data_IF_351847103763
#
_entry.id   IF_351847103763
#
_cell.length_a   1.000
_cell.length_b   1.000
_cell.length_c   1.000
_cell.angle_alpha   90.00
_cell.angle_beta   90.00
_cell.angle_gamma   90.00
#
_symmetry.space_group_name_H-M   'P 1'
#
loop_
_entity.id
_entity.type
_entity.pdbx_description
1 polymer ?
#
# COMPACT_ATOMS: atom_id res chain seq x y z
N UNK A 1 35.06 4.12 -22.27
CA UNK A 1 34.02 3.50 -22.71
C UNK A 1 32.45 4.38 -22.66
N UNK A 2 31.86 4.21 -23.64
CA UNK A 2 30.83 5.21 -23.75
C UNK A 2 29.41 4.39 -23.65
N UNK A 3 28.54 4.59 -22.39
CA UNK A 3 27.51 3.91 -21.91
C UNK A 3 25.99 3.86 -22.97
N UNK A 4 25.52 3.15 -23.57
CA UNK A 4 24.60 2.97 -24.15
C UNK A 4 23.65 4.10 -23.81
N UNK A 5 22.63 5.21 -24.14
CA UNK A 5 21.67 5.91 -24.06
C UNK A 5 20.73 5.34 -23.74
N UNK A 6 19.42 4.99 -22.80
CA UNK A 6 18.38 3.86 -22.74
C UNK A 6 17.50 4.35 -24.06
N UNK A 7 17.46 4.93 -24.86
CA UNK A 7 16.74 5.05 -26.20
C UNK A 7 17.31 3.91 -27.29
N UNK A 8 19.04 3.63 -27.15
CA UNK A 8 19.77 3.11 -27.80
C UNK A 8 19.81 1.59 -28.12
N UNK A 9 19.62 1.20 -26.56
CA UNK A 9 19.06 -0.03 -25.77
C UNK A 9 17.75 -0.04 -25.82
N UNK A 10 16.49 0.37 -26.29
CA UNK A 10 15.53 -0.07 -26.82
C UNK A 10 15.37 0.06 -28.59
N UNK A 11 15.88 0.38 -28.74
CA UNK A 11 16.00 0.42 -30.33
C UNK A 11 17.41 -0.40 -31.21
N UNK A 12 18.13 -1.45 -30.05
CA UNK A 12 18.96 -2.67 -30.43
C UNK A 12 18.16 -3.95 -29.59
N UNK A 13 16.83 -3.91 -29.03
CA UNK A 13 16.29 -4.68 -28.49
C UNK A 13 14.92 -4.76 -29.60
N UNK A 14 14.92 -3.95 -30.19
CA UNK A 14 13.68 -3.94 -31.64
C UNK A 14 14.16 -4.48 -32.65
N UNK A 15 15.36 -4.07 -32.73
CA UNK A 15 15.87 -4.78 -33.62
C UNK A 15 16.02 -6.40 -33.55
N UNK A 16 16.89 -6.66 -32.36
CA UNK A 16 16.72 -8.12 -32.09
C UNK A 16 15.50 -8.97 -32.24
N UNK A 17 14.71 -8.55 -31.39
CA UNK A 17 13.17 -9.10 -31.45
C UNK A 17 12.77 -9.29 -32.89
N UNK A 18 12.87 -8.14 -33.96
CA UNK A 18 12.52 -8.39 -35.17
C UNK A 18 13.31 -9.53 -36.21
N UNK A 19 14.71 -9.58 -36.12
CA UNK A 19 15.51 -10.30 -36.29
C UNK A 19 15.66 -11.50 -35.90
N UNK A 20 15.77 -11.78 -34.90
CA UNK A 20 16.02 -13.08 -34.40
C UNK A 20 15.27 -14.37 -34.35
N UNK A 21 15.69 -14.98 -34.67
CA UNK A 21 14.81 -16.85 -34.71
C UNK A 21 14.76 -17.40 -33.63
N UNK A 22 15.51 -17.11 -32.55
CA UNK A 22 15.73 -17.62 -30.79
C UNK A 22 14.24 -17.83 -30.36
N UNK A 23 14.14 -18.88 -29.46
CA UNK A 23 12.91 -19.25 -28.94
C UNK A 23 12.28 -18.30 -28.15
N UNK A 24 13.02 -17.55 -27.47
CA UNK A 24 12.56 -16.20 -26.72
C UNK A 24 12.03 -15.40 -27.39
N UNK A 25 12.54 -14.92 -28.41
CA UNK A 25 12.19 -13.52 -29.53
C UNK A 25 11.01 -13.96 -30.12
N UNK A 26 10.65 -15.73 -30.44
CA UNK A 26 9.44 -16.13 -31.19
C UNK A 26 8.63 -15.75 -30.08
N UNK A 27 8.61 -16.55 -28.89
CA UNK A 27 7.31 -16.27 -27.91
C UNK A 27 7.06 -14.79 -27.34
N UNK A 28 8.31 -13.74 -27.42
CA UNK A 28 7.38 -12.61 -27.27
C UNK A 28 6.52 -12.04 -28.56
N UNK A 29 7.65 -12.22 -29.49
CA UNK A 29 6.97 -11.90 -30.79
C UNK A 29 5.03 -11.82 -30.79
N UNK A 30 4.87 -13.57 -30.62
CA UNK A 30 3.50 -14.22 -30.21
C UNK A 30 2.86 -13.29 -29.23
N UNK A 31 3.51 -13.05 -27.78
CA UNK A 31 2.53 -12.87 -27.08
C UNK A 31 2.39 -11.23 -26.74
N UNK A 32 3.67 -10.49 -27.54
CA UNK A 32 3.38 -8.71 -27.31
C UNK A 32 3.16 -7.80 -28.89
N UNK A 33 3.11 -8.75 -29.48
CA UNK A 33 3.10 -8.23 -30.81
C UNK A 33 1.72 -7.56 -31.15
N UNK A 34 1.33 -6.23 -31.31
CA UNK A 34 -0.15 -5.87 -31.51
C UNK A 34 -0.30 -6.07 -33.07
N UNK A 35 -1.49 -6.99 -32.89
CA UNK A 35 -2.03 -7.43 -34.45
C UNK A 35 -3.07 -5.82 -35.24
N UNK A 36 -1.98 -5.40 -35.82
CA UNK A 36 -3.07 -4.04 -36.34
C UNK A 36 -3.57 -4.83 -38.04
N UNK A 37 -4.82 -5.01 -37.50
CA UNK A 37 -5.91 -5.35 -38.41
C UNK A 37 -6.98 -3.62 -38.57
N UNK A 38 -7.04 -3.39 -39.52
CA UNK A 38 -8.26 -2.01 -39.83
C UNK A 38 -9.13 -2.66 -40.15
N UNK A 39 -9.95 -2.37 -39.39
CA UNK A 39 -11.34 -2.77 -39.42
C UNK A 39 -12.22 -1.74 -39.03
N UNK A 40 -12.68 -1.03 -39.78
CA UNK A 40 -14.03 -0.34 -39.77
C UNK A 40 -14.75 0.32 -38.67
N UNK A 41 -14.73 1.48 -38.52
CA UNK A 41 -15.79 2.25 -38.24
C UNK A 41 -17.03 1.89 -37.43
N UNK A 42 -16.64 1.82 -36.61
CA UNK A 42 -18.18 1.73 -35.58
C UNK A 42 -17.89 2.13 -34.47
N UNK A 43 -18.93 3.96 -34.63
CA UNK A 43 -18.80 4.90 -33.51
C UNK A 43 -19.28 3.97 -32.18
N UNK A 44 -18.56 3.20 -31.23
CA UNK A 44 -18.74 3.00 -30.12
C UNK A 44 -18.61 3.81 -29.15
N UNK A 45 -19.56 4.88 -28.73
CA UNK A 45 -19.19 5.56 -27.15
C UNK A 45 -18.50 4.76 -26.60
N UNK A 46 -17.27 4.81 -26.20
CA UNK A 46 -16.70 4.20 -24.62
C UNK A 46 -17.22 4.89 -24.12
N UNK A 47 -17.79 5.04 -23.12
CA UNK A 47 -17.96 5.38 -21.73
C UNK A 47 -16.44 5.50 -21.10
N UNK A 48 -15.40 6.21 -21.50
CA UNK A 48 -14.03 5.89 -20.34
C UNK A 48 -14.62 5.56 -18.95
N UNK A 49 -14.69 4.46 -18.32
CA UNK A 49 -14.79 4.59 -17.08
C UNK A 49 -13.75 4.92 -16.36
N UNK A 50 -13.44 6.32 -16.36
CA UNK A 50 -11.67 6.71 -15.65
C UNK A 50 -12.25 5.80 -13.85
N UNK A 51 -11.92 4.41 -13.65
CA UNK A 51 -11.89 4.20 -12.55
C UNK A 51 -10.86 5.04 -11.82
N UNK A 52 -11.29 6.07 -11.22
CA UNK A 52 -10.87 6.91 -10.42
C UNK A 52 -10.02 6.02 -9.02
N UNK A 53 -9.01 5.76 -8.98
CA UNK A 53 -8.51 4.95 -8.05
C UNK A 53 -8.88 5.68 -6.92
N UNK A 54 -9.67 5.09 -5.87
CA UNK A 54 -9.68 5.94 -4.72
C UNK A 54 -8.74 5.41 -3.74
N UNK A 55 -7.25 6.00 -3.50
CA UNK A 55 -6.32 5.52 -2.64
C UNK A 55 -7.42 4.80 -1.54
N UNK A 56 -6.82 4.02 -0.88
CA UNK A 56 -7.45 3.63 0.69
C UNK A 56 -6.65 2.84 2.04
N UNK A 57 -4.82 4.31 1.66
CA UNK A 57 -3.95 3.89 2.91
C UNK A 57 -4.30 5.43 3.20
N UNK A 58 -3.50 5.63 4.16
CA UNK A 58 -3.56 6.40 5.42
C UNK A 58 -2.71 7.35 5.29
N UNK A 59 -2.33 8.88 5.53
CA UNK A 59 -1.49 9.57 4.99
C UNK A 59 -1.24 10.66 6.58
N UNK A 60 0.34 10.42 6.91
CA UNK A 60 1.11 10.71 7.53
C UNK A 60 0.92 12.13 7.57
N UNK A 61 0.80 12.83 8.62
CA UNK A 61 0.96 14.65 8.54
C UNK A 61 2.10 14.97 8.46
N UNK A 62 3.10 15.09 9.08
CA UNK A 62 4.63 15.22 9.07
C UNK A 62 5.43 14.50 8.24
N UNK A 63 5.07 15.07 7.20
CA UNK A 63 5.58 14.16 5.87
C UNK A 63 7.45 14.28 5.56
N UNK A 64 7.77 15.06 6.25
CA UNK A 64 9.52 15.41 6.67
C UNK A 64 10.11 14.59 7.70
N UNK A 65 9.36 13.90 9.31
CA UNK A 65 9.50 12.95 9.92
C UNK A 65 9.24 11.44 9.62
N UNK A 66 7.99 11.63 8.49
CA UNK A 66 7.21 10.11 8.21
C UNK A 66 8.25 9.34 8.34
N UNK A 67 9.53 9.36 7.30
CA UNK A 67 10.16 7.74 7.60
C UNK A 67 10.61 7.33 8.95
N UNK A 68 11.43 8.17 9.79
CA UNK A 68 11.53 8.22 11.25
C UNK A 68 10.54 7.72 12.27
N UNK A 69 9.50 8.49 11.71
CA UNK A 69 8.36 8.63 12.85
C UNK A 69 7.56 7.14 12.92
N UNK A 70 7.54 6.45 11.28
CA UNK A 70 6.45 5.56 10.66
C UNK A 70 7.82 4.07 11.35
N UNK A 71 8.29 4.39 11.13
CA UNK A 71 9.63 3.04 11.21
C UNK A 71 9.60 3.08 13.16
N UNK A 72 10.09 3.75 13.72
CA UNK A 72 9.58 3.76 15.25
C UNK A 72 8.66 3.18 15.61
N UNK A 73 7.17 3.49 15.16
CA UNK A 73 5.90 2.72 15.55
C UNK A 73 6.18 1.06 14.82
N UNK A 74 6.91 0.87 14.10
CA UNK A 74 7.03 -0.43 13.34
C UNK A 74 7.94 -1.24 14.01
N UNK A 75 8.68 -0.45 14.94
CA UNK A 75 9.77 -0.97 15.33
C UNK A 75 8.79 -1.42 16.59
N UNK A 76 8.30 -0.97 17.47
CA UNK A 76 7.67 -0.70 18.46
C UNK A 76 6.59 -1.96 18.60
N UNK A 77 5.75 -1.95 17.04
CA UNK A 77 4.68 -3.09 17.34
C UNK A 77 5.30 -3.95 17.15
N UNK A 78 6.24 -4.53 16.48
CA UNK A 78 6.84 -5.32 16.12
C UNK A 78 7.73 -6.08 17.72
N UNK A 79 8.13 -4.88 18.46
CA UNK A 79 8.53 -5.77 19.99
C UNK A 79 7.53 -6.50 20.71
N UNK A 80 6.47 -5.64 20.70
CA UNK A 80 5.30 -6.20 21.47
C UNK A 80 4.51 -6.58 20.88
N UNK A 81 4.94 -7.90 19.47
CA UNK A 81 4.29 -8.93 18.93
C UNK A 81 2.88 -8.37 18.66
N UNK A 82 2.81 -7.11 18.02
CA UNK A 82 1.31 -6.74 17.56
C UNK A 82 0.91 -6.44 15.77
N UNK A 83 2.32 -6.91 15.23
CA UNK A 83 2.23 -7.41 13.81
C UNK A 83 2.99 -8.67 13.87
N UNK A 84 3.21 -9.29 12.55
CA UNK A 84 3.99 -10.29 12.37
C UNK A 84 5.25 -10.32 12.41
N UNK A 85 6.34 -11.08 12.61
CA UNK A 85 7.32 -10.89 12.59
C UNK A 85 8.00 -11.24 11.18
N UNK A 86 7.49 -11.62 9.76
CA UNK A 86 7.94 -11.28 8.71
C UNK A 86 6.83 -9.94 8.10
N UNK A 87 6.47 -9.29 8.95
CA UNK A 87 6.06 -8.14 8.13
C UNK A 87 6.99 -7.18 7.70
N UNK A 88 7.14 -6.81 6.26
CA UNK A 88 8.08 -6.01 5.00
C UNK A 88 7.62 -4.58 5.86
N UNK A 89 9.17 -3.67 6.02
CA UNK A 89 8.74 -2.58 6.78
C UNK A 89 8.45 -1.74 5.46
N UNK A 90 8.81 -1.95 4.34
CA UNK A 90 8.31 -0.52 3.71
C UNK A 90 6.73 -1.30 3.17
N UNK A 91 6.33 -2.33 3.23
CA UNK A 91 4.69 -2.50 3.07
C UNK A 91 4.20 -1.70 4.43
N UNK A 92 5.02 -1.97 5.21
CA UNK A 92 4.45 -1.28 6.45
C UNK A 92 4.43 0.38 6.70
N UNK A 93 5.55 0.97 6.03
CA UNK A 93 5.72 2.29 5.67
C UNK A 93 4.50 2.81 4.59
N UNK A 94 4.27 2.15 3.50
CA UNK A 94 3.64 2.56 2.47
C UNK A 94 2.00 2.87 2.98
N UNK A 95 1.46 2.21 4.12
CA UNK A 95 0.12 2.56 4.40
C UNK A 95 -0.04 3.75 4.88
N UNK A 96 1.17 4.39 5.20
CA UNK A 96 1.12 5.88 5.51
C UNK A 96 1.61 7.44 4.34
N UNK A 97 1.83 6.51 3.30
CA UNK A 97 1.78 7.50 2.55
C UNK A 97 1.03 8.31 1.35
N UNK A 98 -0.18 7.62 1.61
CA UNK A 98 -1.47 8.06 0.94
C UNK A 98 -1.68 7.90 -0.36
N UNK A 99 -0.45 7.14 -0.88
CA UNK A 99 -0.52 6.26 -2.42
C UNK A 99 -1.35 5.05 -1.97
N UNK A 100 -1.37 4.41 -3.52
CA UNK A 100 -1.88 3.05 -3.77
C UNK A 100 -1.04 1.56 -2.90
N UNK A 101 -1.69 1.16 -2.51
CA UNK A 101 -0.54 0.25 -1.89
C UNK A 101 -1.56 -0.98 -1.94
N UNK A 102 -0.92 -2.72 -1.95
CA UNK A 102 -1.61 -3.92 -2.24
C UNK A 102 -1.49 -4.35 -0.79
N UNK A 103 -0.23 -3.68 0.25
CA UNK A 103 -0.01 -4.24 1.35
C UNK A 103 -1.21 -4.64 2.65
N UNK A 104 -0.20 -5.66 2.80
CA UNK A 104 -1.39 -6.32 4.19
C UNK A 104 -0.64 -7.06 4.91
N UNK A 105 -0.80 -6.00 6.19
CA UNK A 105 -0.43 -6.53 7.40
C UNK A 105 -1.20 -7.31 7.86
N UNK A 106 -0.55 -8.23 8.86
CA UNK A 106 -1.08 -9.25 9.76
C UNK A 106 -1.10 -8.99 11.21
N UNK A 107 -1.74 -8.55 11.68
CA UNK A 107 -1.94 -7.95 12.95
C UNK A 107 -2.13 -9.16 14.10
N UNK A 108 -1.20 -9.67 14.93
CA UNK A 108 -1.31 -10.23 15.79
C UNK A 108 -1.65 -10.23 17.20
N UNK A 109 -1.85 -8.70 17.47
CA UNK A 109 -2.27 -8.56 18.79
C UNK A 109 -4.56 -7.95 18.68
N UNK A 110 -4.35 -7.74 19.80
CA UNK A 110 -5.84 -7.70 19.99
C UNK A 110 -6.64 -6.54 18.71
N UNK A 111 -7.81 -7.16 18.49
CA UNK A 111 -8.53 -6.49 18.02
C UNK A 111 -8.89 -4.58 18.40
N UNK A 112 -9.08 -4.99 19.47
CA UNK A 112 -9.21 -3.89 20.48
C UNK A 112 -8.01 -2.44 20.44
N UNK A 113 -6.87 -3.38 20.62
CA UNK A 113 -5.75 -2.72 20.24
C UNK A 113 -5.57 -1.49 19.00
N UNK A 114 -5.84 -2.50 17.90
CA UNK A 114 -5.75 -1.95 16.80
C UNK A 114 -6.99 -1.06 16.73
N UNK A 115 -8.41 -1.38 17.12
CA UNK A 115 -8.87 -0.41 16.88
C UNK A 115 -8.85 0.80 18.04
N UNK A 116 -8.78 0.95 18.40
CA UNK A 116 -8.01 2.08 19.54
C UNK A 116 -6.88 2.68 19.09
N UNK A 117 -5.73 2.29 18.62
CA UNK A 117 -4.69 2.67 17.90
C UNK A 117 -5.37 3.57 16.51
N UNK A 118 -5.95 2.86 15.76
CA UNK A 118 -6.39 3.35 14.84
C UNK A 118 -7.27 5.04 15.32
N UNK A 119 -8.27 4.84 16.26
CA UNK A 119 -8.95 5.88 16.09
C UNK A 119 -7.93 7.09 17.09
N UNK A 120 -7.19 6.93 17.97
CA UNK A 120 -6.10 7.21 18.49
C UNK A 120 -5.61 8.62 17.98
N UNK A 121 -4.82 7.87 16.30
CA UNK A 121 -3.91 8.14 15.57
C UNK A 121 -4.52 9.46 14.81
N UNK A 122 -6.09 8.92 14.33
CA UNK A 122 -7.07 10.18 13.99
C UNK A 122 -7.51 11.10 14.43
N UNK A 123 -7.89 11.20 15.79
CA UNK A 123 -8.20 11.82 16.99
C UNK A 123 -7.53 12.74 17.16
N UNK A 124 -5.66 12.36 17.36
CA UNK A 124 -4.92 13.01 17.12
C UNK A 124 -4.56 14.21 16.36
N UNK A 125 -5.25 13.71 14.83
CA UNK A 125 -4.38 14.39 13.77
C UNK A 125 -3.16 13.68 13.33
N UNK A 126 -2.73 12.20 13.90
CA UNK A 126 -1.31 12.31 13.47
C UNK A 126 -1.73 11.61 11.90
N UNK A 127 -2.51 11.14 11.42
CA UNK A 127 -2.97 10.51 10.13
C UNK A 127 -4.11 11.19 9.22
N UNK A 128 -3.97 10.88 8.33
CA UNK A 128 -5.58 11.68 7.19
C UNK A 128 -5.93 10.55 6.89
N UNK A 129 -7.40 10.13 6.83
CA UNK A 129 -8.07 9.23 5.91
C UNK A 129 -8.58 9.76 4.58
N UNK A 130 -8.43 9.37 3.36
CA UNK A 130 -8.75 9.90 2.10
C UNK A 130 -9.78 9.97 1.93
N UNK A 131 -10.18 11.44 1.42
CA UNK A 131 -11.67 11.58 1.21
C UNK A 131 -12.41 10.45 0.48
N UNK A 132 -13.66 10.67 0.99
CA UNK A 132 -14.84 9.91 0.28
C UNK A 132 -14.45 8.17 1.03
N UNK A 133 -13.40 8.17 1.48
CA UNK A 133 -13.17 6.32 2.08
C UNK A 133 -13.31 6.66 3.51
N UNK A 134 -13.69 5.63 4.47
CA UNK A 134 -14.29 5.31 5.85
C UNK A 134 -12.95 4.70 6.17
N UNK A 135 -12.36 5.49 7.18
CA UNK A 135 -10.99 4.85 8.59
C UNK A 135 -11.18 3.47 8.25
N UNK A 136 -12.35 2.60 8.38
CA UNK A 136 -12.87 1.30 8.79
C UNK A 136 -12.53 0.29 7.45
N UNK A 137 -12.73 1.07 6.40
CA UNK A 137 -12.01 0.91 4.74
C UNK A 137 -10.55 0.55 4.86
N UNK A 138 -10.15 1.51 4.68
CA UNK A 138 -8.73 1.52 5.12
C UNK A 138 -8.10 0.47 5.92
N UNK A 139 -8.77 0.50 7.37
CA UNK A 139 -8.02 -0.87 8.31
C UNK A 139 -8.30 -1.90 7.51
N UNK A 140 -9.64 -2.32 6.92
CA UNK A 140 -10.06 -3.77 6.59
C UNK A 140 -9.41 -4.03 5.25
N UNK A 141 -8.66 -3.17 4.43
CA UNK A 141 -8.29 -3.22 2.77
C UNK A 141 -6.82 -3.98 3.90
N UNK A 142 -5.90 -2.90 4.74
CA UNK A 142 -4.52 -3.03 4.89
C UNK A 142 -4.22 -4.03 5.81
N UNK A 143 -5.42 -4.67 6.84
CA UNK A 143 -4.80 -5.55 8.03
C UNK A 143 -5.33 -6.93 7.86
N UNK A 144 -5.07 -7.98 8.19
CA UNK A 144 -5.68 -8.92 8.20
C UNK A 144 -5.31 -9.54 9.78
N UNK A 145 -5.81 -10.67 10.45
CA UNK A 145 -5.79 -11.09 11.61
C UNK A 145 -4.50 -12.17 11.20
N UNK A 146 -3.46 -12.60 12.36
CA UNK A 146 -3.05 -13.45 12.83
C UNK A 146 -3.17 -14.86 11.48
N UNK A 147 -4.32 -15.38 10.74
CA UNK A 147 -4.49 -16.31 10.44
C UNK A 147 -4.98 -15.89 8.65
N UNK A 148 -4.34 -14.58 8.42
CA UNK A 148 -4.71 -14.20 7.03
C UNK A 148 -6.03 -13.73 6.79
N UNK A 149 -6.71 -13.91 7.72
CA UNK A 149 -8.21 -13.60 7.17
C UNK A 149 -8.66 -12.30 7.60
N UNK A 150 -9.45 -11.91 7.52
CA UNK A 150 -10.59 -9.80 7.53
C UNK A 150 -10.72 -10.45 8.69
N UNK A 151 -10.37 -9.01 9.45
CA UNK A 151 -11.02 -8.84 10.74
C UNK A 151 -11.94 -7.96 10.88
N UNK A 152 -12.65 -8.54 12.30
CA UNK A 152 -14.46 -8.30 12.81
C UNK A 152 -14.24 -6.98 12.93
N UNK A 153 -15.56 -6.51 12.81
CA UNK A 153 -16.30 -5.16 12.92
C UNK A 153 -15.50 -4.44 14.07
N UNK A 154 -14.43 -3.79 13.90
CA UNK A 154 -13.90 -3.02 14.86
C UNK A 154 -14.46 -1.77 15.42
N UNK A 155 -15.62 -1.17 14.81
CA UNK A 155 -16.04 0.03 15.10
C UNK A 155 -17.05 0.26 16.63
N UNK A 156 -17.11 -0.97 16.53
CA UNK A 156 -18.12 -0.67 18.17
C UNK A 156 -17.49 -1.31 19.13
N UNK A 157 -16.16 -1.43 18.99
CA UNK A 157 -15.13 -2.24 20.10
C UNK A 157 -14.49 -1.10 21.30
N UNK A 158 -14.59 -1.28 22.52
CA UNK A 158 -14.23 -0.21 23.90
C UNK A 158 -13.28 -1.49 24.33
N UNK A 159 -12.00 -0.01 24.05
CA UNK A 159 -10.74 -0.77 24.93
C UNK A 159 -10.85 -0.39 26.62
N UNK A 160 -10.33 -1.95 27.78
CA UNK A 160 -10.53 -1.42 28.78
C UNK A 160 -9.53 -0.25 29.31
N UNK A 161 -9.38 0.17 30.05
CA UNK A 161 -8.67 1.68 30.58
C UNK A 161 -6.91 1.27 30.86
N UNK A 162 -6.77 -0.18 31.47
CA UNK A 162 -5.17 -0.66 31.31
C UNK A 162 -4.91 -1.08 30.33
N UNK A 163 -5.35 -1.37 29.52
CA UNK A 163 -4.77 -0.85 28.08
C UNK A 163 -4.81 -0.29 27.31
N UNK A 164 -5.38 0.64 27.38
CA UNK A 164 -5.22 2.51 26.70
C UNK A 164 -3.57 3.06 27.18
N UNK A 165 -3.39 2.75 28.23
CA UNK A 165 -1.63 3.75 28.27
C UNK A 165 -0.89 2.97 26.78
N UNK A 166 -0.60 1.69 27.09
CA UNK A 166 0.31 1.16 26.09
C UNK A 166 0.14 1.34 24.78
N UNK A 167 -1.32 1.78 24.25
CA UNK A 167 -1.87 1.83 22.87
C UNK A 167 -1.37 3.73 22.49
N UNK A 168 -1.80 4.32 23.92
CA UNK A 168 -1.48 6.00 23.91
C UNK A 168 -0.03 6.51 23.64
N UNK A 169 0.82 5.20 24.52
CA UNK A 169 2.20 5.39 24.20
C UNK A 169 2.84 4.88 22.91
N UNK A 170 2.24 4.07 22.38
CA UNK A 170 2.18 3.92 20.82
C UNK A 170 2.01 4.86 19.95
N UNK A 171 0.96 5.66 20.16
CA UNK A 171 0.47 6.76 19.45
C UNK A 171 1.22 7.61 19.03
N UNK A 172 1.49 7.73 20.77
CA UNK A 172 2.60 9.33 20.61
C UNK A 172 4.28 8.95 20.08
N UNK A 173 4.47 7.71 19.79
CA UNK A 173 5.54 8.01 18.83
C UNK A 173 5.23 8.76 17.28
N UNK A 174 4.06 8.67 17.04
CA UNK A 174 4.03 9.70 16.18
C UNK A 174 3.58 11.50 16.14
N UNK A 175 4.01 11.56 17.27
CA UNK A 175 4.10 12.90 17.55
C UNK A 175 5.06 13.80 17.15
N UNK A 176 5.19 15.11 16.47
CA UNK A 176 6.26 15.38 15.81
C UNK A 176 7.31 16.18 16.89
N UNK A 177 6.81 16.61 17.69
CA UNK A 177 6.96 16.93 19.05
C UNK A 177 7.79 15.91 20.30
N UNK A 178 7.40 14.75 20.13
CA UNK A 178 8.30 14.18 21.18
C UNK A 178 9.30 13.63 20.77
#
# INVERSE_FOLDING_TARGET
>A
MVTPTTNELGKLLASYLSTSNDALAINFRKHYSPTLTPTSSHKTTTKRITHRLTTTTFTYRWLSTAPSRITTLYQYLLRAQWIAADTNPDDFYSLFTGQDSNARIKWTGSNLQLAYLIRLMTERNYISIPKRVGKWTCVYNHFVNKNSCQLPKLNRLHIPQRSKIVVEQMAELLNPNS
#
